data_IF_083675050391
#
_entry.id   IF_083675050391
#
_cell.length_a   1.000
_cell.length_b   1.000
_cell.length_c   1.000
_cell.angle_alpha   90.00
_cell.angle_beta   90.00
_cell.angle_gamma   90.00
#
_symmetry.space_group_name_H-M   'P 1'
#
loop_
_entity.id
_entity.type
_entity.pdbx_description
1 polymer ?
#
# COMPACT_ATOMS: atom_id res chain seq x y z
N UNK A 1 17.05 -50.21 78.76
CA UNK A 1 17.48 -48.82 80.10
C UNK A 1 18.74 -48.64 80.06
N UNK A 2 18.91 -47.35 80.31
CA UNK A 2 20.30 -47.33 80.27
C UNK A 2 20.64 -47.03 81.53
N UNK A 3 21.35 -47.28 82.62
CA UNK A 3 21.54 -47.45 83.87
C UNK A 3 22.16 -46.10 84.21
N UNK A 4 21.45 -45.69 85.38
CA UNK A 4 21.79 -44.11 86.43
C UNK A 4 23.04 -43.24 86.05
N UNK A 5 23.82 -44.14 86.41
CA UNK A 5 25.04 -43.35 86.55
C UNK A 5 25.47 -42.81 84.92
N UNK A 6 25.11 -43.56 83.92
CA UNK A 6 25.58 -43.35 82.59
C UNK A 6 24.60 -41.58 82.03
N UNK A 7 24.15 -41.93 82.88
CA UNK A 7 22.47 -40.72 82.64
C UNK A 7 23.29 -39.42 82.93
N UNK A 8 24.01 -39.36 84.20
CA UNK A 8 24.50 -38.63 84.96
C UNK A 8 25.71 -37.94 84.03
N UNK A 9 26.67 -38.75 83.80
CA UNK A 9 28.05 -38.17 82.85
C UNK A 9 27.55 -37.92 81.56
N UNK A 10 26.50 -38.17 81.24
CA UNK A 10 25.87 -37.66 80.16
C UNK A 10 25.50 -36.06 80.06
N UNK A 11 24.74 -35.61 81.36
CA UNK A 11 24.54 -34.43 81.66
C UNK A 11 25.63 -33.52 81.73
N UNK A 12 26.25 -33.86 82.93
CA UNK A 12 27.57 -32.93 82.95
C UNK A 12 28.24 -32.17 81.85
N UNK A 13 28.91 -33.73 80.73
CA UNK A 13 29.52 -33.59 79.51
C UNK A 13 28.80 -32.29 78.44
N UNK A 14 27.81 -32.74 78.86
CA UNK A 14 27.37 -31.39 77.68
C UNK A 14 27.33 -29.87 78.09
N UNK A 15 27.43 -29.99 79.53
CA UNK A 15 27.15 -28.64 80.38
C UNK A 15 28.79 -27.88 80.08
N UNK A 16 29.71 -28.35 80.34
CA UNK A 16 31.28 -28.72 80.26
C UNK A 16 31.70 -27.43 79.52
N UNK A 17 31.32 -27.64 78.25
CA UNK A 17 31.29 -26.30 77.32
C UNK A 17 30.10 -26.19 76.78
N UNK A 18 29.73 -24.82 77.38
CA UNK A 18 28.81 -23.81 77.31
C UNK A 18 28.30 -23.61 76.05
N UNK A 19 28.09 -24.07 75.43
CA UNK A 19 26.97 -23.88 74.27
C UNK A 19 25.42 -24.41 75.17
N UNK A 20 24.28 -23.52 74.74
CA UNK A 20 23.03 -23.94 74.54
C UNK A 20 22.64 -24.56 73.68
N UNK A 21 22.81 -25.65 73.99
CA UNK A 21 22.02 -26.41 72.51
C UNK A 21 20.56 -26.57 73.25
N UNK A 22 20.12 -26.05 72.79
CA UNK A 22 18.45 -26.04 72.88
C UNK A 22 17.87 -26.86 71.50
N UNK A 23 17.66 -28.00 71.52
CA UNK A 23 16.93 -28.60 70.84
C UNK A 23 16.48 -28.31 69.48
N UNK A 24 17.34 -28.80 68.65
CA UNK A 24 17.15 -28.04 66.85
C UNK A 24 15.55 -28.41 66.70
N UNK A 25 15.04 -27.15 66.79
CA UNK A 25 13.48 -27.06 65.91
C UNK A 25 13.58 -27.72 64.72
N UNK A 26 12.54 -28.79 64.57
CA UNK A 26 12.57 -29.23 62.90
C UNK A 26 12.32 -28.46 62.17
N UNK A 27 13.09 -28.95 60.83
CA UNK A 27 13.35 -28.54 60.07
C UNK A 27 11.89 -28.12 58.92
N UNK A 28 11.48 -26.89 58.74
CA UNK A 28 10.34 -26.82 58.58
C UNK A 28 10.45 -27.30 56.87
N UNK A 29 9.77 -27.60 56.29
CA UNK A 29 9.66 -28.59 54.64
C UNK A 29 9.48 -27.23 53.97
N UNK A 30 9.71 -27.35 52.88
CA UNK A 30 9.59 -25.98 52.14
C UNK A 30 7.90 -26.54 51.43
N UNK A 31 7.19 -25.15 52.34
CA UNK A 31 5.70 -25.18 51.35
C UNK A 31 5.50 -25.09 49.95
N UNK A 32 4.86 -26.00 49.45
CA UNK A 32 5.02 -25.80 47.21
C UNK A 32 4.41 -24.73 47.76
N UNK A 33 5.03 -23.92 46.85
CA UNK A 33 4.66 -22.80 46.08
C UNK A 33 3.11 -22.89 45.66
N UNK A 34 2.34 -22.35 45.92
CA UNK A 34 0.73 -22.31 45.79
C UNK A 34 1.17 -21.43 44.61
N UNK A 35 1.50 -21.76 42.96
CA UNK A 35 1.05 -20.51 41.68
C UNK A 35 0.05 -20.11 42.05
N UNK A 36 -0.08 -18.47 42.12
CA UNK A 36 -1.09 -17.85 42.34
C UNK A 36 -2.24 -18.11 40.98
N UNK A 37 -2.34 -18.60 39.97
CA UNK A 37 -2.69 -19.13 38.87
C UNK A 37 -3.93 -19.54 39.04
N UNK A 38 -5.12 -19.27 39.19
CA UNK A 38 -6.31 -19.93 39.50
C UNK A 38 -6.74 -20.56 37.41
N UNK A 39 -7.64 -21.78 38.18
CA UNK A 39 -7.79 -22.27 37.08
C UNK A 39 -8.47 -21.28 35.94
N UNK A 40 -9.39 -20.39 35.96
CA UNK A 40 -9.68 -19.65 35.44
C UNK A 40 -8.69 -18.46 34.25
N UNK A 41 -7.48 -18.65 35.11
CA UNK A 41 -6.68 -17.30 34.52
C UNK A 41 -5.92 -18.16 33.06
N UNK A 42 -5.76 -19.43 33.43
CA UNK A 42 -5.23 -20.63 32.31
C UNK A 42 -6.34 -20.48 31.12
N UNK A 43 -7.33 -20.47 31.20
CA UNK A 43 -8.75 -20.80 30.47
C UNK A 43 -8.69 -19.43 29.57
N UNK A 44 -8.50 -18.16 30.40
CA UNK A 44 -8.47 -16.97 29.96
C UNK A 44 -7.08 -16.96 28.89
N UNK A 45 -5.71 -17.46 29.16
CA UNK A 45 -4.99 -17.45 28.44
C UNK A 45 -4.62 -17.92 27.60
N UNK A 46 -5.34 -19.09 27.39
CA UNK A 46 -5.69 -20.03 26.50
C UNK A 46 -6.56 -19.66 25.40
N UNK A 47 -7.83 -18.47 25.54
CA UNK A 47 -8.31 -17.83 24.75
C UNK A 47 -7.92 -16.95 24.53
N UNK A 48 -7.14 -16.23 24.85
CA UNK A 48 -6.45 -15.20 24.68
C UNK A 48 -5.10 -15.36 23.36
N UNK A 49 -4.90 -16.73 23.67
CA UNK A 49 -4.02 -17.37 22.89
C UNK A 49 -4.60 -17.77 21.14
N UNK A 50 -5.48 -17.83 20.98
CA UNK A 50 -6.69 -18.42 20.35
C UNK A 50 -6.91 -16.98 19.51
N UNK A 51 -7.32 -15.87 20.03
CA UNK A 51 -7.87 -14.85 19.33
C UNK A 51 -6.14 -14.05 18.53
N UNK A 52 -5.25 -14.10 19.50
CA UNK A 52 -4.08 -13.60 18.79
C UNK A 52 -3.89 -14.61 17.46
N UNK A 53 -3.74 -15.92 17.58
CA UNK A 53 -3.88 -16.66 16.47
C UNK A 53 -4.74 -16.45 15.41
N UNK A 54 -5.56 -16.15 15.55
CA UNK A 54 -7.18 -15.37 14.94
C UNK A 54 -6.20 -13.93 14.28
N UNK A 55 -5.91 -13.65 14.85
CA UNK A 55 -5.57 -11.91 14.06
C UNK A 55 -4.88 -12.05 13.67
N UNK A 56 -3.46 -13.05 13.41
CA UNK A 56 -1.88 -13.30 13.25
C UNK A 56 -2.80 -13.91 11.23
N UNK A 57 -3.49 -14.75 11.80
CA UNK A 57 -3.89 -14.78 10.70
C UNK A 57 -4.33 -14.25 9.51
N UNK A 58 -5.40 -13.30 9.76
CA UNK A 58 -5.91 -12.22 9.42
C UNK A 58 -5.24 -11.13 8.59
N UNK A 59 -3.99 -10.93 9.60
CA UNK A 59 -3.05 -10.31 9.26
C UNK A 59 -2.26 -10.54 8.23
N UNK A 60 -1.66 -11.87 7.94
CA UNK A 60 -1.33 -12.50 7.06
C UNK A 60 -2.24 -12.65 5.33
N UNK A 61 -3.41 -12.61 5.41
CA UNK A 61 -4.67 -12.57 4.23
C UNK A 61 -4.33 -11.24 4.11
N UNK A 62 -4.72 -10.24 5.06
CA UNK A 62 -4.92 -8.86 5.03
C UNK A 62 -3.56 -8.36 3.93
N UNK A 63 -2.55 -8.77 4.11
CA UNK A 63 -1.47 -8.61 3.69
C UNK A 63 -0.75 -8.90 2.28
N UNK A 64 -1.42 -10.33 1.74
CA UNK A 64 -1.57 -10.89 0.88
C UNK A 64 -2.39 -10.25 -0.28
N UNK A 65 -3.49 -9.82 -0.09
CA UNK A 65 -4.34 -9.31 -0.70
C UNK A 65 -4.04 -7.66 -1.43
N UNK A 66 -3.54 -6.82 -0.19
CA UNK A 66 -2.45 -5.68 -0.32
C UNK A 66 -1.34 -5.90 -1.49
N UNK A 67 -0.85 -6.56 -1.71
CA UNK A 67 0.00 -7.51 -2.43
C UNK A 67 -0.30 -7.15 -3.73
N UNK A 68 -1.26 -8.48 -3.75
CA UNK A 68 -2.13 -8.77 -5.30
C UNK A 68 -3.13 -7.18 -6.06
N UNK A 69 -3.40 -6.26 -5.15
CA UNK A 69 -4.25 -5.30 -5.51
C UNK A 69 -2.85 -4.56 -5.70
N UNK A 70 -1.86 -4.54 -5.36
CA UNK A 70 -1.05 -3.70 -5.63
C UNK A 70 0.10 -4.08 -7.04
N UNK A 71 0.24 -5.24 -6.99
CA UNK A 71 0.23 -5.79 -8.39
C UNK A 71 -0.75 -5.62 -9.69
N UNK A 72 -1.85 -5.65 -9.31
CA UNK A 72 -2.92 -5.12 -10.81
C UNK A 72 -3.01 -3.40 -10.57
N UNK A 73 -2.76 -3.20 -9.64
CA UNK A 73 -2.36 -1.47 -9.74
C UNK A 73 -1.66 -0.91 -10.66
N UNK A 74 -0.28 -1.79 -10.31
CA UNK A 74 1.02 -1.40 -11.24
C UNK A 74 0.96 -1.85 -12.46
N UNK A 75 0.22 -3.17 -13.09
CA UNK A 75 -0.26 -3.21 -14.33
C UNK A 75 -0.96 -2.73 -14.88
N UNK A 76 -2.27 -1.76 -13.98
CA UNK A 76 -3.60 -1.27 -15.04
C UNK A 76 -2.58 0.03 -14.91
N UNK A 77 -1.61 0.66 -14.49
CA UNK A 77 -0.39 1.95 -14.56
C UNK A 77 0.06 1.52 -15.89
N UNK A 78 0.97 0.57 -15.72
CA UNK A 78 1.77 -0.45 -17.25
C UNK A 78 1.00 0.21 -18.52
N UNK A 79 0.19 -0.42 -18.32
CA UNK A 79 -1.37 -0.40 -19.50
C UNK A 79 -1.66 1.15 -19.79
N UNK A 80 -2.16 1.86 -18.92
CA UNK A 80 -2.71 3.27 -19.27
C UNK A 80 -1.52 4.07 -19.69
N UNK A 81 -0.15 4.08 -18.90
CA UNK A 81 1.20 4.66 -20.15
C UNK A 81 1.70 3.87 -21.30
N UNK A 82 1.12 2.65 -21.67
CA UNK A 82 0.96 2.06 -23.01
C UNK A 82 -0.12 2.88 -23.98
N UNK A 83 -1.23 3.01 -23.39
CA UNK A 83 -2.43 3.64 -24.16
C UNK A 83 -2.15 5.31 -24.69
N UNK A 84 -1.65 5.78 -23.37
CA UNK A 84 -1.41 7.37 -23.57
C UNK A 84 0.01 7.23 -24.56
N UNK A 85 1.07 6.62 -24.70
CA UNK A 85 1.95 6.94 -25.89
C UNK A 85 1.15 5.98 -26.80
N UNK A 86 0.70 5.42 -27.19
CA UNK A 86 -0.29 5.32 -28.30
C UNK A 86 -0.96 6.55 -28.85
N UNK A 87 -1.70 6.89 -27.99
CA UNK A 87 -2.42 7.90 -28.48
C UNK A 87 -1.30 9.35 -28.55
N UNK A 88 -0.36 9.58 -28.41
CA UNK A 88 0.79 10.47 -28.46
C UNK A 88 1.23 10.07 -29.74
N UNK A 89 1.55 9.16 -30.41
CA UNK A 89 1.58 8.70 -31.37
C UNK A 89 1.31 8.48 -32.66
N UNK A 90 -0.07 7.98 -32.43
CA UNK A 90 -1.57 8.67 -33.45
C UNK A 90 -1.53 10.45 -33.75
N UNK A 91 -1.28 10.98 -32.39
CA UNK A 91 -1.62 12.52 -32.45
C UNK A 91 -0.27 12.92 -33.18
N UNK A 92 0.71 12.71 -33.27
CA UNK A 92 2.11 12.75 -33.84
C UNK A 92 2.12 12.86 -35.20
N UNK A 93 0.81 11.53 -35.98
CA UNK A 93 0.54 10.72 -37.08
C UNK A 93 0.02 12.05 -38.21
N UNK A 94 -1.27 12.02 -36.77
CA UNK A 94 -2.32 12.93 -37.61
C UNK A 94 -1.59 14.51 -37.53
N UNK A 95 -0.55 14.89 -36.96
CA UNK A 95 -0.19 16.36 -36.99
C UNK A 95 0.89 16.53 -38.17
N UNK A 96 1.25 15.45 -38.62
CA UNK A 96 2.38 15.04 -39.45
C UNK A 96 1.42 14.62 -41.61
N UNK A 97 0.81 14.12 -41.12
CA UNK A 97 -0.64 14.27 -42.26
C UNK A 97 -1.45 15.75 -42.44
N UNK A 98 -1.57 16.43 -41.35
CA UNK A 98 -2.62 17.72 -41.20
C UNK A 98 -1.37 18.67 -40.92
N UNK A 99 -0.59 18.73 -41.19
CA UNK A 99 0.64 19.41 -41.11
C UNK A 99 0.30 20.34 -42.60
N UNK A 100 -0.01 21.71 -42.96
CA UNK A 100 -0.06 22.46 -43.97
C UNK A 100 0.93 21.93 -44.74
N UNK A 101 2.50 21.48 -45.17
CA UNK A 101 3.24 21.61 -45.87
C UNK A 101 2.87 20.05 -46.54
N UNK A 102 2.27 18.78 -45.51
CA UNK A 102 2.15 17.44 -46.25
C UNK A 102 0.65 17.79 -46.66
N UNK A 103 -0.20 18.61 -46.22
CA UNK A 103 -1.46 19.10 -47.37
C UNK A 103 -1.44 19.76 -48.39
N UNK A 104 -0.03 20.57 -48.39
CA UNK A 104 0.18 21.58 -49.73
C UNK A 104 0.69 20.33 -50.70
N UNK A 105 1.92 19.45 -50.44
CA UNK A 105 2.48 18.70 -51.15
C UNK A 105 1.51 17.76 -51.59
N UNK A 106 0.90 17.41 -51.21
CA UNK A 106 -0.68 16.50 -51.42
C UNK A 106 -1.22 16.87 -52.37
N UNK A 107 -1.70 18.16 -52.06
CA UNK A 107 -2.27 18.92 -53.07
C UNK A 107 -2.21 19.21 -54.27
N UNK A 108 -0.87 19.74 -54.54
CA UNK A 108 -0.02 19.85 -55.68
C UNK A 108 0.33 18.78 -56.33
N UNK A 109 0.52 17.86 -56.07
CA UNK A 109 1.43 16.39 -56.47
C UNK A 109 -0.18 15.69 -56.78
N UNK A 110 -0.89 15.40 -55.81
CA UNK A 110 -1.94 14.36 -56.32
C UNK A 110 -2.93 15.11 -57.11
N UNK A 111 -3.59 16.12 -56.15
CA UNK A 111 -4.55 16.76 -56.86
C UNK A 111 -4.49 17.96 -57.81
N UNK A 112 -3.02 18.24 -58.33
CA UNK A 112 -2.70 19.43 -59.77
C UNK A 112 -3.29 20.85 -59.04
N UNK A 113 -3.35 20.90 -57.57
CA UNK A 113 -3.64 22.33 -56.72
C UNK A 113 -2.46 22.99 -57.36
N UNK A 114 -2.40 23.99 -57.22
CA UNK A 114 -1.05 25.32 -57.92
C UNK A 114 -0.93 25.86 -56.69
N UNK A 115 -0.20 26.19 -55.93
CA UNK A 115 -0.25 27.49 -54.79
C UNK A 115 -0.13 28.89 -55.67
N UNK A 116 -1.60 29.33 -55.36
CA UNK A 116 -0.81 30.96 -55.04
C UNK A 116 0.26 31.79 -54.89
N UNK A 117 0.60 32.73 -56.10
CA UNK A 117 1.30 33.55 -55.58
C UNK A 117 0.97 34.53 -55.00
N UNK A 118 2.24 35.21 -54.30
CA UNK A 118 1.62 36.46 -53.60
C UNK A 118 0.82 37.67 -54.32
N UNK A 119 1.03 37.57 -55.71
CA UNK A 119 0.06 38.75 -56.06
C UNK A 119 -1.31 38.41 -56.51
N UNK A 120 -1.45 36.67 -56.33
CA UNK A 120 -3.14 36.39 -56.25
C UNK A 120 -3.77 36.48 -54.82
N UNK A 121 -3.12 36.83 -53.96
CA UNK A 121 -3.74 36.59 -52.81
C UNK A 121 -4.03 38.20 -52.12
N UNK A 122 -5.62 38.22 -52.38
CA UNK A 122 -6.13 39.39 -51.98
C UNK A 122 -6.87 39.45 -50.43
N UNK A 123 -6.18 40.24 -49.63
CA UNK A 123 -6.89 40.55 -48.49
C UNK A 123 -8.00 41.09 -48.52
N UNK A 124 -9.02 40.49 -47.88
CA UNK A 124 -10.16 41.42 -47.61
C UNK A 124 -10.14 42.06 -46.48
N UNK A 125 -10.81 43.63 -46.22
CA UNK A 125 -10.88 44.64 -45.49
C UNK A 125 -12.45 44.62 -44.72
N UNK A 126 -12.60 45.22 -43.43
CA UNK A 126 -13.74 45.53 -43.22
C UNK A 126 -14.69 46.05 -44.30
N UNK A 127 -14.35 47.22 -44.98
CA UNK A 127 -14.71 48.19 -46.61
C UNK A 127 -15.38 47.49 -46.90
N UNK A 128 -14.60 45.49 -47.39
CA UNK A 128 -14.92 44.82 -48.73
C UNK A 128 -16.15 44.08 -47.83
N UNK A 129 -16.73 43.77 -47.00
CA UNK A 129 -17.75 42.69 -46.57
C UNK A 129 -18.28 43.24 -47.27
N UNK A 130 -19.56 42.52 -48.09
CA UNK A 130 -20.62 43.00 -48.74
C UNK A 130 -21.42 43.42 -47.60
N UNK A 131 -22.28 44.41 -47.46
CA UNK A 131 -23.33 44.86 -46.75
C UNK A 131 -24.42 43.99 -46.55
N UNK A 132 -24.92 43.49 -47.42
CA UNK A 132 -26.03 42.38 -47.46
C UNK A 132 -24.78 41.38 -47.53
N UNK A 133 -25.25 40.29 -46.28
CA UNK A 133 -24.01 39.27 -45.90
C UNK A 133 -23.65 38.13 -46.87
N UNK A 134 -22.62 37.80 -47.09
CA UNK A 134 -21.84 36.98 -48.19
C UNK A 134 -23.19 35.49 -48.24
N UNK A 135 -23.92 35.33 -47.21
CA UNK A 135 -24.60 34.14 -47.59
C UNK A 135 -26.03 34.43 -48.50
N UNK A 136 -25.98 35.72 -48.20
CA UNK A 136 -27.56 36.62 -49.28
C UNK A 136 -27.09 36.58 -50.57
N UNK A 137 -25.73 36.75 -51.01
CA UNK A 137 -25.12 37.09 -52.13
C UNK A 137 -24.58 35.51 -53.12
N UNK A 138 -24.08 35.02 -52.10
CA UNK A 138 -24.45 33.36 -52.83
C UNK A 138 -25.90 33.29 -53.32
N UNK A 139 -26.89 33.77 -52.34
CA UNK A 139 -27.99 32.91 -52.51
C UNK A 139 -28.63 33.62 -53.94
N UNK A 140 -28.51 34.60 -54.10
CA UNK A 140 -29.07 35.49 -55.30
C UNK A 140 -28.06 35.25 -56.31
N UNK A 141 -26.77 34.66 -56.72
CA UNK A 141 -26.28 34.36 -57.42
C UNK A 141 -26.69 32.98 -57.99
N UNK A 142 -26.83 31.80 -57.01
CA UNK A 142 -27.07 30.33 -57.13
C UNK A 142 -28.46 30.65 -57.86
N UNK A 143 -29.42 31.45 -57.08
CA UNK A 143 -30.93 31.10 -57.46
C UNK A 143 -31.29 31.98 -58.98
N UNK A 144 -30.21 32.81 -59.77
CA UNK A 144 -30.66 33.18 -60.78
C UNK A 144 -29.82 32.76 -61.83
#
# INVERSE_FOLDING_TARGET
MIAAEKWYEYQENYQKYGLDMKPKAPRKKPKPQKSGITAKDKTRLLLLTVVAGILCIGLIITTAFAASIKYETNQIIQQNHELEAEIENLNVAVYSESNIEALEEKAMDKQGMVYPSSKQVVYLTEEDLPKDGFADIMRKQAYN
#
